data_IF_513499317794
#
_entry.id   IF_513499317794
#
_cell.length_a   1.000
_cell.length_b   1.000
_cell.length_c   1.000
_cell.angle_alpha   90.00
_cell.angle_beta   90.00
_cell.angle_gamma   90.00
#
_symmetry.space_group_name_H-M   'P 1'
#
loop_
_entity.id
_entity.type
_entity.pdbx_description
1 polymer ?
#
# COMPACT_ATOMS: atom_id res chain seq x y z
N UNK A 1 -0.40 9.77 4.52
CA UNK A 1 0.75 9.38 5.56
C UNK A 1 1.53 8.61 5.15
N UNK A 2 2.66 9.44 4.26
CA UNK A 2 3.58 8.06 3.97
C UNK A 2 5.21 7.67 3.98
N UNK A 3 5.75 8.41 4.87
CA UNK A 3 6.79 8.49 5.28
C UNK A 3 6.55 7.31 6.62
N UNK A 4 5.66 6.87 6.65
CA UNK A 4 5.39 5.49 7.61
C UNK A 4 5.94 4.13 6.67
N UNK A 5 5.68 3.91 5.77
CA UNK A 5 6.27 2.54 4.98
C UNK A 5 7.98 2.47 4.82
N UNK A 6 8.32 3.55 4.65
CA UNK A 6 9.46 3.73 4.37
C UNK A 6 10.25 2.99 5.73
N UNK A 7 9.75 3.92 6.57
CA UNK A 7 10.82 4.08 7.64
C UNK A 7 10.20 1.99 8.60
N UNK A 8 9.05 1.88 8.58
CA UNK A 8 8.46 0.61 8.88
C UNK A 8 9.88 -0.89 7.99
N UNK A 9 10.15 -0.59 7.05
CA UNK A 9 10.61 -1.48 6.06
C UNK A 9 12.49 -1.05 6.28
N UNK A 10 12.48 -0.40 6.64
CA UNK A 10 14.38 0.24 6.97
C UNK A 10 14.01 -0.22 8.30
N UNK A 11 13.01 0.31 9.49
CA UNK A 11 13.03 -0.44 10.78
C UNK A 11 13.25 -1.91 10.97
N UNK A 12 12.29 -2.71 9.92
CA UNK A 12 12.81 -4.60 9.91
C UNK A 12 13.96 -4.63 9.56
N UNK A 13 14.73 -3.86 8.27
CA UNK A 13 15.61 -4.07 8.09
C UNK A 13 17.12 -4.44 8.79
N UNK A 14 17.62 -2.92 9.82
CA UNK A 14 18.11 -3.05 10.66
C UNK A 14 18.04 -3.37 11.93
N UNK A 15 16.71 -3.74 12.37
CA UNK A 15 16.33 -4.55 13.50
C UNK A 15 16.95 -6.18 13.42
N UNK A 16 16.86 -6.70 12.25
CA UNK A 16 16.87 -8.20 11.47
C UNK A 16 15.81 -8.80 11.73
N UNK A 17 14.73 -7.98 11.37
CA UNK A 17 13.13 -8.41 11.43
C UNK A 17 12.72 -8.78 13.20
N UNK A 18 13.27 -8.36 13.86
CA UNK A 18 12.65 -8.44 15.34
C UNK A 18 11.31 -7.23 16.23
N UNK A 19 11.15 -6.19 15.06
CA UNK A 19 10.31 -5.36 14.92
C UNK A 19 8.60 -5.90 14.13
N UNK A 20 9.20 -6.79 13.29
CA UNK A 20 7.86 -7.36 12.48
C UNK A 20 6.67 -7.04 13.32
N UNK A 21 6.55 -8.55 14.39
CA UNK A 21 5.13 -8.09 15.53
C UNK A 21 4.58 -6.85 15.40
N UNK A 22 5.61 -5.45 16.02
CA UNK A 22 4.85 -4.22 16.26
C UNK A 22 4.61 -3.54 15.30
N UNK A 23 5.30 -3.73 14.29
CA UNK A 23 5.22 -3.16 12.72
C UNK A 23 4.13 -3.55 11.96
N UNK A 24 4.14 -4.87 11.79
CA UNK A 24 3.20 -5.74 10.47
C UNK A 24 2.08 -6.45 11.37
N UNK A 25 2.32 -6.53 13.09
CA UNK A 25 1.41 -6.87 13.50
C UNK A 25 1.57 -9.24 13.11
N UNK A 26 2.94 -9.13 12.52
CA UNK A 26 2.81 -10.15 11.99
C UNK A 26 4.15 -11.04 12.47
N UNK A 27 4.02 -12.40 13.44
CA UNK A 27 5.05 -13.05 13.52
C UNK A 27 5.55 -14.53 12.93
N UNK A 28 5.15 -14.63 11.61
CA UNK A 28 6.06 -15.54 10.85
C UNK A 28 7.53 -15.34 10.57
N UNK A 29 7.67 -16.57 10.86
CA UNK A 29 9.26 -16.00 10.69
C UNK A 29 9.46 -16.95 9.23
N UNK A 30 9.00 -16.87 8.55
CA UNK A 30 8.98 -17.61 7.16
C UNK A 30 9.16 -16.48 6.02
N UNK A 31 8.25 -14.83 6.66
CA UNK A 31 8.42 -13.70 5.80
C UNK A 31 9.37 -12.68 6.08
N UNK A 32 9.76 -13.27 7.58
CA UNK A 32 10.90 -11.97 7.85
C UNK A 32 11.97 -12.06 6.63
N UNK A 33 12.56 -12.98 6.00
CA UNK A 33 13.30 -12.84 5.09
C UNK A 33 13.06 -11.85 3.77
N UNK A 34 11.74 -12.04 3.21
CA UNK A 34 11.09 -10.89 2.53
C UNK A 34 11.29 -9.49 3.22
N UNK A 35 11.02 -9.46 4.06
CA UNK A 35 10.80 -7.90 4.30
C UNK A 35 12.72 -7.20 4.85
N UNK A 36 13.18 -8.12 5.05
CA UNK A 36 14.77 -7.71 5.55
C UNK A 36 15.43 -7.15 3.92
N UNK A 37 15.31 -8.17 3.16
CA UNK A 37 15.45 -7.98 1.60
C UNK A 37 14.84 -6.56 0.88
N UNK A 38 13.37 -6.51 0.99
CA UNK A 38 12.93 -5.31 0.60
C UNK A 38 13.26 -4.09 1.34
N UNK A 39 13.68 -4.16 2.98
CA UNK A 39 14.22 -3.21 3.20
C UNK A 39 15.47 -2.62 3.01
N UNK A 40 16.45 -3.95 2.25
CA UNK A 40 17.79 -3.29 2.07
C UNK A 40 17.80 -2.86 0.51
N UNK A 41 17.06 -3.17 -0.05
CA UNK A 41 16.69 -2.68 -1.58
C UNK A 41 16.17 -1.16 -1.39
N UNK A 42 15.45 -0.90 -0.42
CA UNK A 42 15.08 0.58 -0.71
C UNK A 42 15.85 1.35 -0.37
N UNK A 43 15.97 2.25 -1.08
CA UNK A 43 16.67 3.84 -1.76
C UNK A 43 16.11 5.03 -1.23
N UNK A 44 16.74 6.16 -0.61
CA UNK A 44 16.27 7.51 -0.75
C UNK A 44 15.24 7.54 -1.55
N UNK A 45 15.77 7.64 -2.85
CA UNK A 45 14.80 7.72 -3.98
C UNK A 45 13.84 7.30 -4.18
N UNK A 46 13.33 5.76 -3.55
CA UNK A 46 12.02 5.81 -3.08
C UNK A 46 10.85 6.30 -2.17
N UNK A 47 11.48 6.77 -0.75
CA UNK A 47 11.26 7.53 -0.12
C UNK A 47 10.44 8.66 -1.02
N UNK A 48 11.57 9.49 -1.76
CA UNK A 48 11.53 11.15 -2.69
C UNK A 48 9.74 10.48 -3.43
N UNK A 49 9.94 9.73 -4.40
CA UNK A 49 8.83 8.94 -4.90
C UNK A 49 7.71 8.85 -4.28
N UNK A 50 7.64 8.28 -3.17
CA UNK A 50 6.64 8.37 -2.08
C UNK A 50 5.73 9.26 -1.94
N UNK A 51 7.03 10.48 -1.45
CA UNK A 51 6.70 11.38 -0.90
C UNK A 51 5.86 12.40 -1.99
N UNK A 52 6.12 12.75 -3.11
CA UNK A 52 6.25 13.25 -4.34
C UNK A 52 4.54 12.81 -4.50
N UNK A 53 4.36 11.21 -5.08
CA UNK A 53 3.14 11.06 -5.32
C UNK A 53 2.04 10.77 -4.92
N UNK A 54 2.32 11.58 -3.50
CA UNK A 54 0.69 11.92 -2.71
C UNK A 54 1.21 13.15 -2.33
N UNK A 55 1.81 14.30 -2.89
CA UNK A 55 1.51 15.63 -2.71
C UNK A 55 0.61 16.33 -3.96
N UNK A 56 0.36 15.68 -5.21
CA UNK A 56 -0.37 15.91 -5.72
C UNK A 56 -1.63 15.78 -5.44
N UNK A 57 -3.00 16.11 -4.87
CA UNK A 57 -4.39 15.87 -5.29
C UNK A 57 -4.82 15.49 -6.88
N UNK A 58 -4.36 14.60 -7.28
CA UNK A 58 -4.67 14.08 -8.35
C UNK A 58 -5.18 12.94 -8.48
N UNK A 59 -6.30 12.71 -9.15
CA UNK A 59 -7.09 11.42 -9.05
C UNK A 59 -6.16 10.17 -9.33
N UNK A 60 -6.00 9.12 -9.11
CA UNK A 60 -5.46 7.94 -9.74
C UNK A 60 -6.12 7.95 -11.34
N UNK A 61 -4.93 7.71 -12.37
CA UNK A 61 -5.18 7.16 -13.48
C UNK A 61 -6.06 5.88 -13.62
N UNK A 62 -7.58 6.13 -14.46
CA UNK A 62 -8.02 4.78 -15.14
C UNK A 62 -7.29 3.71 -15.11
N UNK A 63 -7.71 2.93 -14.38
CA UNK A 63 -7.39 1.06 -14.45
C UNK A 63 -7.52 0.62 -16.02
N UNK A 64 -6.87 -0.07 -16.41
CA UNK A 64 -7.71 -0.56 -17.75
C UNK A 64 -8.97 -1.34 -17.76
N UNK A 65 -9.79 -1.53 -18.56
CA UNK A 65 -11.45 -1.55 -18.73
C UNK A 65 -11.28 -3.17 -18.13
N UNK A 66 -9.92 -4.62 -18.13
CA UNK A 66 -10.18 -5.55 -18.12
C UNK A 66 -9.97 -6.00 -16.44
N UNK A 67 -8.64 -5.08 -16.00
CA UNK A 67 -8.29 -4.98 -14.15
C UNK A 67 -9.87 -4.10 -13.88
N UNK A 68 -10.74 -3.11 -14.07
CA UNK A 68 -11.63 -3.10 -13.45
C UNK A 68 -12.91 -3.77 -13.82
N UNK A 69 -13.12 -4.76 -14.34
CA UNK A 69 -14.10 -5.53 -14.51
C UNK A 69 -13.57 -6.95 -13.43
N UNK A 70 -12.12 -7.46 -12.86
CA UNK A 70 -11.80 -8.00 -12.23
C UNK A 70 -11.48 -7.25 -10.66
N UNK A 71 -11.58 -6.34 -10.78
CA UNK A 71 -11.33 -5.35 -9.57
C UNK A 71 -12.44 -5.40 -8.37
N UNK A 72 -12.50 -6.24 -7.39
CA UNK A 72 -13.64 -6.54 -6.44
C UNK A 72 -12.87 -5.47 -5.22
N UNK A 73 -14.20 -4.62 -4.97
CA UNK A 73 -13.16 -3.59 -3.77
C UNK A 73 -14.03 -4.58 -2.23
N UNK A 74 -13.28 -5.00 -1.33
CA UNK A 74 -13.73 -5.11 -0.45
C UNK A 74 -13.78 -4.11 0.71
N UNK A 75 -15.26 -2.94 0.81
CA UNK A 75 -15.37 -2.20 1.84
C UNK A 75 -16.63 -2.82 2.65
N UNK A 76 -16.87 -3.79 3.40
CA UNK A 76 -17.65 -4.09 3.62
C UNK A 76 -18.84 -5.41 3.06
N UNK A 77 -19.82 -5.51 3.74
CA UNK A 77 -20.94 -6.45 3.01
C UNK A 77 -21.58 -6.71 1.83
N UNK A 78 -21.28 -7.48 1.27
CA UNK A 78 -21.40 -7.73 -0.21
C UNK A 78 -22.35 -7.18 -0.95
N UNK A 79 -23.47 -6.75 -0.29
CA UNK A 79 -24.67 -5.71 -0.61
C UNK A 79 -24.22 -4.26 -1.25
N UNK A 80 -24.01 -3.82 -0.38
CA UNK A 80 -23.13 -1.98 -0.67
C UNK A 80 -22.28 -1.78 -1.55
N UNK A 81 -21.95 -3.08 -2.34
CA UNK A 81 -20.72 -2.53 -3.75
C UNK A 81 -21.83 -2.21 -4.82
N UNK A 82 -22.85 -3.14 -5.31
CA UNK A 82 -23.27 -2.37 -6.55
C UNK A 82 -23.83 -0.83 -6.35
N UNK A 83 -23.91 -0.42 -5.34
CA UNK A 83 -25.02 1.11 -4.85
C UNK A 83 -23.78 2.32 -5.67
N UNK A 84 -22.31 1.84 -5.70
CA UNK A 84 -21.22 2.69 -6.00
C UNK A 84 -20.87 2.67 -7.27
N UNK A 85 -21.63 1.26 -8.07
CA UNK A 85 -21.49 1.64 -9.90
C UNK A 85 -21.63 2.93 -10.40
N UNK A 86 -22.55 3.48 -9.81
CA UNK A 86 -23.13 5.10 -10.54
C UNK A 86 -22.80 5.97 -9.87
N UNK A 87 -21.60 5.47 -8.92
CA UNK A 87 -21.16 7.40 -8.24
C UNK A 87 -20.26 8.00 -8.81
N UNK A 88 -19.29 7.76 -10.32
CA UNK A 88 -18.73 8.32 -11.32
C UNK A 88 -19.36 9.91 -11.55
N UNK A 89 -20.12 9.98 -11.43
CA UNK A 89 -21.06 11.20 -12.09
C UNK A 89 -20.81 12.36 -11.27
N UNK A 90 -20.40 12.76 -10.14
CA UNK A 90 -20.88 14.04 -8.96
C UNK A 90 -19.39 13.94 -8.43
N UNK A 91 -18.05 14.31 -9.11
CA UNK A 91 -17.08 15.38 -8.25
C UNK A 91 -17.01 16.31 -9.51
N UNK A 92 -17.36 17.73 -9.04
CA UNK A 92 -17.21 18.90 -9.66
C UNK A 92 -16.76 19.74 -8.63
#
# INVERSE_FOLDING_TARGET
MVPFLYIAMKSLYWSKGKTLKRIMWCDDDKIKPYFIEAGKNLTYGNLRRQLTDSLEDKPFSELSEELQKHTFWEFGSIEEHFKYRNADLYIR
#
